data_IF_359782637590
#
_entry.id   IF_359782637590
#
_cell.length_a   1.000
_cell.length_b   1.000
_cell.length_c   1.000
_cell.angle_alpha   90.00
_cell.angle_beta   90.00
_cell.angle_gamma   90.00
#
_symmetry.space_group_name_H-M   'P 1'
#
loop_
_entity.id
_entity.type
_entity.pdbx_description
1 polymer ?
#
# COMPACT_ATOMS: atom_id res chain seq x y z
N UNK A 1 -15.82 -3.49 -9.96
CA UNK A 1 -15.62 -4.75 -9.24
C UNK A 1 -16.56 -5.67 -9.40
N UNK A 2 -15.83 -7.17 -9.44
CA UNK A 2 -16.96 -8.15 -9.86
C UNK A 2 -16.73 -8.94 -8.53
N UNK A 3 -18.13 -9.70 -8.54
CA UNK A 3 -18.45 -10.66 -7.39
C UNK A 3 -18.66 -11.94 -7.61
N UNK A 4 -17.87 -13.17 -7.52
CA UNK A 4 -18.46 -14.41 -7.96
C UNK A 4 -18.14 -15.40 -6.87
N UNK A 5 -18.84 -16.13 -6.28
CA UNK A 5 -18.49 -17.20 -5.27
C UNK A 5 -17.57 -16.71 -4.48
N UNK A 6 -18.96 -15.45 -3.85
CA UNK A 6 -18.27 -15.04 -2.66
C UNK A 6 -16.98 -14.10 -2.74
N UNK A 7 -16.84 -13.95 -4.02
CA UNK A 7 -14.91 -13.47 -4.07
C UNK A 7 -15.33 -12.33 -4.88
N UNK A 8 -14.08 -11.25 -4.37
CA UNK A 8 -14.28 -9.79 -4.94
C UNK A 8 -13.11 -9.68 -6.27
N UNK A 9 -12.88 -9.15 -7.01
CA UNK A 9 -11.69 -9.31 -7.95
C UNK A 9 -11.84 -8.14 -9.15
N UNK A 10 -11.19 -7.39 -9.45
CA UNK A 10 -10.84 -5.87 -9.64
C UNK A 10 -10.53 -6.57 -11.42
N UNK A 11 -11.26 -5.66 -12.35
CA UNK A 11 -11.53 -6.05 -13.58
C UNK A 11 -10.49 -4.73 -14.50
N UNK A 12 -9.57 -5.44 -15.56
CA UNK A 12 -9.24 -3.83 -15.66
C UNK A 12 -9.01 -4.39 -17.43
N UNK A 13 -9.13 -3.33 -18.02
CA UNK A 13 -9.57 -3.49 -20.02
C UNK A 13 -9.94 -5.03 -19.77
N UNK A 14 -10.74 -5.30 -19.24
CA UNK A 14 -11.67 -6.86 -19.33
C UNK A 14 -11.09 -7.82 -19.13
N UNK A 15 -9.95 -7.76 -18.22
CA UNK A 15 -9.19 -9.07 -17.51
C UNK A 15 -9.53 -8.77 -16.23
N UNK A 16 -9.95 -10.21 -15.66
CA UNK A 16 -9.64 -10.69 -14.15
C UNK A 16 -8.85 -10.68 -13.69
N UNK A 17 -8.44 -9.66 -12.46
CA UNK A 17 -7.32 -9.90 -11.57
C UNK A 17 -7.63 -10.88 -10.82
N UNK A 18 -6.72 -11.03 -9.62
CA UNK A 18 -6.21 -11.86 -8.23
C UNK A 18 -7.92 -12.02 -7.64
N UNK A 19 -8.19 -13.07 -7.24
CA UNK A 19 -9.62 -13.17 -6.60
C UNK A 19 -9.44 -13.07 -5.46
N UNK A 20 -10.01 -12.12 -4.39
CA UNK A 20 -10.29 -11.87 -3.23
C UNK A 20 -11.39 -12.25 -2.50
N UNK A 21 -11.12 -12.66 -1.08
CA UNK A 21 -12.09 -12.49 -0.25
C UNK A 21 -13.00 -11.15 -0.09
N UNK A 22 -12.02 -10.06 -0.45
CA UNK A 22 -12.27 -8.60 -0.46
C UNK A 22 -11.59 -7.70 -1.24
N UNK A 23 -11.62 -6.97 -1.62
CA UNK A 23 -11.00 -5.39 -2.18
C UNK A 23 -11.51 -4.59 -1.05
N UNK A 24 -10.19 -3.66 -0.91
CA UNK A 24 -10.29 -2.33 0.03
C UNK A 24 -10.89 -1.13 -0.88
N UNK A 25 -11.82 -0.79 -0.13
CA UNK A 25 -12.75 0.22 -1.04
C UNK A 25 -11.56 1.41 -0.76
N UNK A 26 -11.17 2.17 -1.99
CA UNK A 26 -10.43 3.47 -1.92
C UNK A 26 -8.93 3.03 -2.51
N UNK A 27 -9.11 1.81 -2.41
CA UNK A 27 -7.60 1.24 -2.79
C UNK A 27 -6.56 1.11 -3.79
N UNK A 28 -7.84 0.87 -5.18
CA UNK A 28 -7.15 1.51 -6.53
C UNK A 28 -6.63 2.35 -6.51
N UNK A 29 -5.07 2.48 -6.93
CA UNK A 29 -4.52 3.76 -7.20
C UNK A 29 -3.73 3.04 -8.89
N UNK A 30 -3.96 4.48 -9.95
CA UNK A 30 -3.16 4.07 -10.53
C UNK A 30 -1.90 4.94 -10.59
N UNK A 31 -0.92 4.65 -11.61
CA UNK A 31 0.32 4.90 -11.59
C UNK A 31 0.34 5.99 -12.36
N UNK A 32 1.12 7.45 -12.43
CA UNK A 32 0.98 8.89 -12.81
C UNK A 32 0.83 8.66 -14.54
N UNK A 33 1.75 7.81 -15.35
CA UNK A 33 1.99 7.57 -16.76
C UNK A 33 0.21 5.77 -17.12
N UNK A 34 -0.52 5.85 -15.86
CA UNK A 34 -1.64 5.26 -16.31
C UNK A 34 -1.82 3.60 -16.59
N UNK A 35 -0.30 3.47 -16.71
CA UNK A 35 0.25 2.00 -17.25
C UNK A 35 0.09 1.14 -16.28
N UNK A 36 -0.12 1.48 -14.58
CA UNK A 36 0.19 0.45 -14.22
C UNK A 36 -1.28 0.85 -12.85
N UNK A 37 -1.36 -0.64 -12.53
CA UNK A 37 -2.87 -0.15 -11.10
C UNK A 37 -2.19 -1.33 -9.70
N UNK A 38 -2.60 -0.98 -9.01
CA UNK A 38 -2.23 -1.33 -7.26
C UNK A 38 -3.37 -1.00 -6.68
N UNK A 39 -3.94 -2.28 -6.07
CA UNK A 39 -5.01 -1.93 -4.94
C UNK A 39 -4.79 -3.22 -3.61
N UNK A 40 -5.68 -3.09 -2.67
CA UNK A 40 -5.38 -4.04 -1.60
C UNK A 40 -6.31 -4.88 -1.55
N UNK A 41 -6.19 -6.24 -1.74
CA UNK A 41 -6.96 -7.06 -1.05
C UNK A 41 -6.84 -8.08 -0.05
N UNK A 42 -8.19 -8.63 0.53
CA UNK A 42 -7.61 -9.99 1.54
C UNK A 42 -8.09 -11.08 1.29
N UNK A 43 -7.42 -11.77 1.90
CA UNK A 43 -7.79 -13.12 2.05
C UNK A 43 -7.62 -14.21 3.43
N UNK A 44 -9.02 -14.61 4.65
CA UNK A 44 -9.11 -14.32 5.79
C UNK A 44 -8.57 -13.44 6.02
N UNK A 45 -8.01 -13.36 7.25
CA UNK A 45 -7.32 -12.29 8.22
C UNK A 45 -5.87 -11.46 7.53
N UNK A 46 -5.74 -12.11 6.48
CA UNK A 46 -4.68 -11.46 5.34
C UNK A 46 -4.48 -10.65 4.91
N UNK A 47 -3.64 -9.37 4.61
CA UNK A 47 -4.23 -8.57 3.74
C UNK A 47 -2.78 -8.48 2.92
N UNK A 48 -3.31 -8.01 1.21
CA UNK A 48 -1.97 -7.81 0.52
C UNK A 48 -1.98 -7.44 -1.04
N UNK A 49 -0.94 -6.51 -1.37
CA UNK A 49 -1.14 -5.49 -2.60
C UNK A 49 -1.16 -6.08 -3.74
N UNK A 50 -1.76 -6.38 -4.47
CA UNK A 50 -2.18 -6.53 -5.78
C UNK A 50 -1.11 -5.30 -6.96
N UNK A 51 -0.46 -5.68 -7.40
CA UNK A 51 0.21 -4.71 -8.56
C UNK A 51 0.60 -5.35 -9.77
N UNK A 52 -0.20 -5.24 -11.19
CA UNK A 52 -0.50 -5.35 -12.40
C UNK A 52 -0.73 -6.81 -12.51
N UNK A 53 -1.60 -7.76 -11.48
CA UNK A 53 -2.08 -8.69 -11.35
C UNK A 53 -1.62 -9.11 -10.40
N UNK A 54 -0.46 -9.01 -9.88
CA UNK A 54 0.46 -9.56 -9.01
C UNK A 54 0.43 -9.65 -7.54
N UNK A 55 -0.02 -10.85 -6.82
CA UNK A 55 -0.20 -10.66 -4.98
C UNK A 55 1.12 -10.04 -4.43
N UNK A 56 1.07 -9.18 -3.60
CA UNK A 56 2.59 -9.40 -2.95
C UNK A 56 2.67 -9.86 -1.70
N UNK A 57 3.48 -9.93 -0.81
CA UNK A 57 3.40 -10.56 0.14
C UNK A 57 2.32 -10.17 1.57
N UNK A 58 2.03 -10.79 2.20
CA UNK A 58 0.86 -10.78 3.28
C UNK A 58 1.16 -10.29 4.15
N UNK A 59 0.34 -9.18 4.59
CA UNK A 59 0.49 -8.91 6.26
C UNK A 59 -0.91 -9.05 7.01
N UNK A 60 -0.87 -8.78 8.51
CA UNK A 60 -2.19 -8.59 9.35
C UNK A 60 -2.80 -7.20 8.91
N UNK A 61 -2.22 -6.42 8.12
CA UNK A 61 -2.79 -5.50 8.16
C UNK A 61 -2.37 -4.58 7.06
N UNK A 62 -2.87 -4.06 6.22
CA UNK A 62 -2.55 -2.62 5.02
C UNK A 62 -3.35 -1.43 5.23
N UNK A 63 -2.66 -0.37 5.49
CA UNK A 63 -3.49 0.93 5.43
C UNK A 63 -3.91 1.50 4.00
N UNK A 64 -5.14 1.00 3.42
CA UNK A 64 -5.53 1.31 2.12
C UNK A 64 -4.89 2.59 1.34
N UNK A 65 -5.38 3.75 2.40
CA UNK A 65 -5.19 4.99 1.47
C UNK A 65 -3.89 5.15 1.61
N UNK A 66 -3.01 4.54 1.74
CA UNK A 66 -1.50 5.20 1.43
C UNK A 66 -0.73 4.42 0.33
N UNK A 67 -1.18 3.91 -0.28
CA UNK A 67 -0.87 2.98 -1.33
C UNK A 67 -0.44 4.74 -2.53
N UNK A 68 0.67 4.49 -3.21
CA UNK A 68 1.44 5.60 -3.84
C UNK A 68 2.31 5.04 -4.68
N UNK A 69 2.06 5.31 -5.49
CA UNK A 69 3.51 5.58 -6.78
C UNK A 69 4.22 6.90 -6.85
N UNK A 70 5.38 6.36 -6.99
CA UNK A 70 6.85 7.45 -7.52
C UNK A 70 6.25 8.26 -8.38
N UNK A 71 6.70 9.36 -9.08
CA UNK A 71 6.52 10.28 -9.85
C UNK A 71 6.72 9.93 -11.25
N UNK A 72 7.66 8.53 -11.17
CA UNK A 72 8.48 8.03 -12.49
C UNK A 72 7.09 6.88 -12.87
N UNK A 73 6.15 6.37 -11.95
CA UNK A 73 5.56 5.35 -11.82
C UNK A 73 6.40 4.17 -12.06
N UNK A 74 7.46 4.20 -11.34
CA UNK A 74 8.67 3.20 -11.31
C UNK A 74 8.68 1.95 -9.79
N UNK A 75 8.12 2.82 -8.99
CA UNK A 75 8.15 2.42 -7.33
C UNK A 75 6.78 2.28 -6.55
N UNK A 76 6.18 1.64 -6.06
CA UNK A 76 4.98 1.55 -5.49
C UNK A 76 5.49 1.56 -3.63
N UNK A 77 4.71 2.55 -2.68
CA UNK A 77 4.64 2.59 -1.41
C UNK A 77 3.62 2.72 -0.91
N UNK A 78 3.54 1.74 0.15
CA UNK A 78 2.13 1.58 0.91
C UNK A 78 2.59 1.40 2.70
N UNK A 79 1.94 1.67 3.57
CA UNK A 79 1.71 1.38 4.99
C UNK A 79 1.23 0.01 5.62
N UNK A 80 2.43 -0.70 6.16
CA UNK A 80 1.74 -1.93 6.63
C UNK A 80 1.99 -2.43 7.87
N UNK A 81 1.10 -3.68 8.25
CA UNK A 81 1.31 -3.39 9.68
C UNK A 81 1.42 -5.26 10.16
N UNK A 82 2.04 -5.66 10.84
CA UNK A 82 2.53 -7.64 11.35
C UNK A 82 2.86 -6.79 13.16
N UNK A 83 2.47 -7.85 13.52
CA UNK A 83 2.73 -8.06 14.90
C UNK A 83 2.36 -6.35 16.05
N UNK A 84 1.58 -5.82 15.50
CA UNK A 84 1.10 -5.00 16.21
C UNK A 84 1.96 -3.20 15.88
N UNK A 85 3.22 -3.44 14.73
CA UNK A 85 4.21 -2.79 14.26
C UNK A 85 3.31 -2.60 12.69
N UNK A 86 4.19 -0.94 12.48
CA UNK A 86 3.76 -0.64 11.33
C UNK A 86 5.24 -0.11 10.84
N UNK A 87 5.29 -0.03 9.33
CA UNK A 87 6.22 0.05 8.96
C UNK A 87 5.97 0.20 7.34
N UNK A 88 6.83 1.33 6.58
CA UNK A 88 6.87 1.35 5.60
C UNK A 88 7.32 0.26 4.55
N UNK A 89 6.24 0.01 3.05
CA UNK A 89 7.06 -0.98 2.41
C UNK A 89 6.92 -0.35 0.97
N UNK A 90 8.30 -0.34 0.47
CA UNK A 90 8.46 0.19 -1.05
C UNK A 90 9.51 -0.96 -2.16
N UNK A 91 8.58 -1.23 -2.91
CA UNK A 91 8.66 -2.12 -3.67
C UNK A 91 8.59 -3.92 -3.10
N UNK A 92 8.23 -4.12 -2.40
CA UNK A 92 7.99 -5.15 -1.51
C UNK A 92 9.57 -5.21 -0.31
N UNK A 93 10.04 -4.22 -0.20
CA UNK A 93 11.10 -3.99 0.62
C UNK A 93 10.75 -3.60 2.09
N UNK A 94 10.19 -4.00 2.97
CA UNK A 94 10.12 -3.81 4.70
C UNK A 94 11.27 -2.51 5.08
N UNK A 95 10.63 -1.65 5.66
CA UNK A 95 11.55 -0.48 6.33
C UNK A 95 11.49 -0.64 7.68
N UNK A 96 12.16 0.23 8.42
CA UNK A 96 12.00 0.33 10.03
C UNK A 96 10.88 0.33 10.34
N UNK A 97 10.42 -0.51 11.92
CA UNK A 97 9.13 -0.66 11.99
C UNK A 97 8.79 1.11 13.30
N UNK A 98 7.62 1.33 12.88
CA UNK A 98 7.34 2.51 14.10
C UNK A 98 6.08 2.26 14.87
N UNK A 99 5.92 2.54 16.53
CA UNK A 99 4.89 1.78 16.94
C UNK A 99 3.92 2.91 16.46
N UNK A 100 2.89 2.24 16.57
CA UNK A 100 1.51 2.94 16.80
C UNK A 100 1.30 4.09 16.45
N UNK A 101 1.31 4.33 15.38
CA UNK A 101 0.61 6.11 15.06
C UNK A 101 -0.58 5.93 14.36
N UNK A 102 -1.55 6.42 15.32
CA UNK A 102 -2.99 6.98 14.67
C UNK A 102 -2.69 8.06 15.03
N UNK A 103 -2.13 9.12 13.51
CA UNK A 103 -2.28 10.02 13.10
C UNK A 103 -3.32 10.44 12.25
N UNK A 104 -4.65 9.46 12.29
CA UNK A 104 -5.65 9.67 11.55
C UNK A 104 -5.38 9.80 9.83
N UNK A 105 -5.69 10.87 9.57
CA UNK A 105 -5.79 11.55 7.76
C UNK A 105 -4.24 11.30 7.64
N UNK A 106 -3.42 11.64 8.19
CA UNK A 106 -2.07 12.30 8.30
C UNK A 106 -1.58 10.99 7.76
N UNK A 107 -1.84 9.75 7.96
CA UNK A 107 -0.71 9.42 7.42
C UNK A 107 -0.40 8.75 6.11
N UNK A 108 0.36 9.73 5.45
CA UNK A 108 0.67 9.51 3.79
C UNK A 108 1.94 9.05 3.71
N UNK A 109 2.44 8.94 2.61
CA UNK A 109 3.89 9.04 2.07
C UNK A 109 4.30 9.53 1.06
N UNK A 110 4.60 10.26 1.19
CA UNK A 110 5.00 11.84 0.22
C UNK A 110 6.25 11.51 -0.72
N UNK A 111 6.00 11.57 -2.00
CA UNK A 111 7.56 11.51 -2.94
C UNK A 111 7.53 12.56 -3.46
N UNK A 112 9.34 13.05 -3.36
CA UNK A 112 9.87 14.66 -3.05
C UNK A 112 10.45 14.40 -4.57
N UNK A 113 11.17 13.54 -4.96
CA UNK A 113 11.79 13.25 -5.99
C UNK A 113 11.19 11.57 -6.36
N UNK A 114 11.85 10.75 -7.84
CA UNK A 114 11.44 9.50 -7.99
C UNK A 114 11.80 8.76 -6.94
N UNK A 115 12.98 8.91 -6.62
CA UNK A 115 13.75 7.58 -5.49
C UNK A 115 13.60 8.25 -3.79
N UNK A 116 12.82 9.44 -3.97
CA UNK A 116 12.85 10.03 -2.26
C UNK A 116 11.25 10.22 -1.95
N UNK A 117 11.18 9.83 -0.75
CA UNK A 117 9.97 10.18 -0.19
C UNK A 117 10.17 10.35 1.46
N UNK A 118 9.11 11.35 2.31
CA UNK A 118 9.11 11.36 3.23
C UNK A 118 7.81 11.08 3.97
N UNK A 119 7.52 10.91 5.48
CA UNK A 119 6.20 10.72 5.94
C UNK A 119 6.55 11.16 7.39
N UNK A 120 5.88 10.93 7.93
CA UNK A 120 5.34 11.31 9.62
C UNK A 120 4.96 10.06 10.35
N UNK A 121 5.81 9.98 11.64
CA UNK A 121 5.44 8.83 12.44
C UNK A 121 5.87 9.46 14.10
N UNK A 122 4.97 8.85 15.04
CA UNK A 122 5.16 9.23 15.93
C UNK A 122 5.75 8.01 16.84
N UNK A 123 6.29 8.62 17.56
CA UNK A 123 7.18 7.21 18.73
C UNK A 123 7.26 8.23 20.15
N UNK A 124 6.77 7.59 21.19
CA UNK A 124 6.62 8.16 22.78
C UNK A 124 6.17 9.36 22.34
N UNK A 125 5.49 10.10 22.01
CA UNK A 125 4.80 11.10 22.39
C UNK A 125 5.53 12.02 21.33
N UNK A 126 6.64 11.56 20.51
CA UNK A 126 7.28 12.59 19.59
C UNK A 126 6.73 12.01 18.29
N UNK A 127 7.08 13.23 17.57
CA UNK A 127 6.46 13.60 15.73
C UNK A 127 8.40 13.55 15.22
N UNK A 128 8.07 12.14 14.18
CA UNK A 128 9.07 12.19 13.38
C UNK A 128 9.12 12.45 12.40
N UNK A 129 9.22 13.41 11.62
CA UNK A 129 9.58 13.49 9.87
C UNK A 129 10.76 12.43 9.21
N UNK A 130 10.63 11.75 8.89
CA UNK A 130 11.74 10.42 8.09
C UNK A 130 11.31 10.56 6.31
N UNK A 131 12.97 10.61 6.50
CA UNK A 131 13.05 11.09 4.83
C UNK A 131 13.44 9.58 4.45
N UNK A 132 13.37 9.20 3.37
CA UNK A 132 14.26 8.21 2.55
C UNK A 132 14.55 7.84 1.26
N UNK A 133 15.36 7.34 0.92
CA UNK A 133 16.08 7.35 -0.37
C UNK A 133 15.88 5.81 -1.10
N UNK A 134 15.44 5.93 -1.82
CA UNK A 134 15.19 4.19 -2.71
C UNK A 134 16.44 4.07 -3.73
N UNK A 135 17.28 3.33 -3.41
CA UNK A 135 18.43 2.96 -3.92
C UNK A 135 18.27 1.94 -5.10
#
# INVERSE_FOLDING_TARGET
>A
MAVSNHRQFVVVDGEEGEPCDGIGVGSLVFSPDSRRVAYVGNRGNRMFVVIDGRRGKEYDGIVCNTLVFSPDSKHLAYIAQSNRKQFVVVDGVEGQPFADVDLGDRRRIIFDAPNEFHYVCVRKGYLYLIRERIE
#
